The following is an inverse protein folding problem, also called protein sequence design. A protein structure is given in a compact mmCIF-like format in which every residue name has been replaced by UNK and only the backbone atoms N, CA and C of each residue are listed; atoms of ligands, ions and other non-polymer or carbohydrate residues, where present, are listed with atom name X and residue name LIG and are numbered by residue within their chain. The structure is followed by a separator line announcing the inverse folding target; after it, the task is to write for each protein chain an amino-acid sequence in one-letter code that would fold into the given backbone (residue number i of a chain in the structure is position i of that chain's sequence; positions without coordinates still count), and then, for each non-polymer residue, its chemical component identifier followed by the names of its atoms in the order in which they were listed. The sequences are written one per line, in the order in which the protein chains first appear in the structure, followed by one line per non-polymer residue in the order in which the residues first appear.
data_IF_053826218924
#
_entry.id   IF_053826218924
#
_cell.length_a   1.000
_cell.length_b   1.000
_cell.length_c   1.000
_cell.angle_alpha   90.00
_cell.angle_beta   90.00
_cell.angle_gamma   90.00
#
_symmetry.space_group_name_H-M   'P 1'
#
loop_
_entity.id
_entity.type
_entity.pdbx_description
1 polymer ?
#
# COMPACT_ATOMS: atom_id res chain seq x y z
N UNK A 1 -46.85 -3.86 46.13
CA UNK A 1 -46.68 -2.06 46.30
C UNK A 1 -45.12 -1.59 46.46
N UNK A 2 -44.96 -2.60 47.78
CA UNK A 2 -43.15 -1.83 48.29
C UNK A 2 -42.27 -3.01 47.01
N UNK A 3 -42.74 -3.88 46.63
CA UNK A 3 -41.70 -5.05 45.77
C UNK A 3 -41.83 -4.40 44.15
N UNK A 4 -42.75 -3.60 43.89
CA UNK A 4 -42.98 -3.25 42.20
C UNK A 4 -42.41 -1.74 42.38
N UNK A 5 -42.17 -1.20 43.08
CA UNK A 5 -41.35 0.14 43.25
C UNK A 5 -39.84 -0.11 43.86
N UNK A 6 -39.52 -1.53 44.05
CA UNK A 6 -38.16 -1.49 44.09
C UNK A 6 -37.72 -2.25 42.69
N UNK A 7 -38.41 -2.45 42.15
CA UNK A 7 -37.52 -2.75 40.45
C UNK A 7 -38.15 -1.49 39.27
N UNK A 8 -38.30 -0.83 40.04
CA UNK A 8 -38.39 0.69 38.60
C UNK A 8 -37.17 1.12 38.80
N UNK A 9 -36.20 0.94 39.49
CA UNK A 9 -35.23 2.00 40.28
C UNK A 9 -33.60 1.23 39.25
N UNK A 10 -34.10 0.22 38.78
CA UNK A 10 -32.23 -0.30 38.49
C UNK A 10 -32.52 0.68 36.57
N UNK A 11 -32.67 1.62 36.45
CA UNK A 11 -31.88 2.55 35.51
C UNK A 11 -31.28 1.74 34.29
N UNK A 12 -32.21 0.82 33.61
CA UNK A 12 -32.00 -0.13 32.62
C UNK A 12 -32.16 0.73 31.51
N UNK A 13 -31.18 1.84 30.99
CA UNK A 13 -30.71 2.45 29.72
C UNK A 13 -29.29 1.61 29.04
N UNK A 14 -29.72 0.61 28.91
CA UNK A 14 -28.75 0.09 27.68
C UNK A 14 -28.71 0.85 26.58
N UNK A 15 -27.38 1.25 26.38
CA UNK A 15 -26.80 1.67 25.47
C UNK A 15 -26.94 1.24 24.32
N UNK A 16 -26.89 2.36 23.41
CA UNK A 16 -27.38 1.92 21.70
C UNK A 16 -26.29 0.61 21.33
N UNK A 17 -24.93 0.70 21.78
CA UNK A 17 -23.89 -0.28 21.34
C UNK A 17 -24.35 -1.39 21.95
N UNK A 18 -24.80 -2.30 23.21
CA UNK A 18 -25.20 -3.11 24.36
C UNK A 18 -26.45 -3.58 23.32
N UNK A 19 -27.18 -2.71 23.14
CA UNK A 19 -28.69 -3.04 22.37
C UNK A 19 -28.57 -3.37 21.01
N UNK A 20 -27.57 -3.37 20.17
CA UNK A 20 -27.37 -3.28 19.03
C UNK A 20 -26.45 -4.33 18.85
N UNK A 21 -25.30 -4.63 19.66
CA UNK A 21 -24.30 -5.30 19.29
C UNK A 21 -24.06 -6.06 20.47
N UNK A 22 -24.76 -6.01 21.90
CA UNK A 22 -24.27 -6.74 22.88
C UNK A 22 -22.83 -6.79 23.16
N UNK A 23 -22.68 -5.56 23.07
CA UNK A 23 -21.33 -5.12 23.54
C UNK A 23 -21.40 -3.93 24.32
N UNK A 24 -20.57 -3.91 25.43
CA UNK A 24 -20.21 -2.75 26.16
C UNK A 24 -19.56 -0.88 25.31
N UNK A 25 -19.97 -0.44 25.81
CA UNK A 25 -19.83 1.18 24.94
C UNK A 25 -17.74 0.78 24.73
N UNK A 26 -17.33 0.84 26.10
CA UNK A 26 -15.61 0.54 25.95
C UNK A 26 -15.13 -1.02 24.98
N UNK A 27 -15.77 -1.81 24.93
CA UNK A 27 -15.31 -2.73 24.16
C UNK A 27 -15.63 -2.06 22.66
N UNK A 28 -17.18 -1.38 22.33
CA UNK A 28 -16.99 -1.06 21.30
C UNK A 28 -15.89 0.09 20.43
N UNK A 29 -15.57 1.02 21.48
CA UNK A 29 -14.52 1.92 21.32
C UNK A 29 -13.29 1.57 21.38
N UNK A 30 -12.50 0.19 21.98
CA UNK A 30 -11.45 -0.53 21.89
C UNK A 30 -11.32 -0.91 20.18
N UNK A 31 -12.68 -1.65 20.34
CA UNK A 31 -12.25 -2.24 19.01
C UNK A 31 -12.40 -1.52 17.75
N UNK A 32 -13.15 -0.29 17.27
CA UNK A 32 -13.26 1.04 16.66
C UNK A 32 -11.93 0.95 16.22
N UNK A 33 -11.14 1.62 17.54
CA UNK A 33 -9.57 2.17 17.44
C UNK A 33 -9.16 1.20 16.99
N UNK A 34 -9.03 -0.17 17.07
CA UNK A 34 -7.99 -0.97 16.70
C UNK A 34 -8.31 -1.19 15.10
N UNK A 35 -9.42 -1.54 14.76
CA UNK A 35 -9.85 -1.20 12.96
C UNK A 35 -9.44 0.11 12.16
N UNK A 36 -9.36 0.99 13.04
CA UNK A 36 -8.31 2.46 12.78
C UNK A 36 -7.13 2.23 12.71
N UNK A 37 -7.00 1.81 13.57
CA UNK A 37 -5.00 1.42 13.70
C UNK A 37 -4.32 0.36 12.91
N UNK A 38 -5.36 -0.81 12.31
CA UNK A 38 -4.97 -1.36 11.17
C UNK A 38 -5.15 -0.98 9.80
N UNK A 39 -6.35 -0.18 9.88
CA UNK A 39 -6.25 0.82 8.38
C UNK A 39 -5.03 1.74 8.12
N UNK A 40 -4.92 2.34 9.35
CA UNK A 40 -3.71 3.33 9.05
C UNK A 40 -2.10 2.03 8.80
N UNK A 41 -2.07 1.43 9.72
CA UNK A 41 -1.25 0.68 9.61
C UNK A 41 -1.05 -0.44 8.09
N UNK A 42 -2.09 -0.47 7.09
CA UNK A 42 -2.38 -1.42 6.02
C UNK A 42 -1.83 -0.25 5.32
N UNK A 43 -2.51 1.25 5.26
CA UNK A 43 -2.25 2.37 4.25
C UNK A 43 -0.68 2.79 4.65
N UNK A 44 -0.56 2.48 5.26
CA UNK A 44 1.47 2.79 5.67
C UNK A 44 2.29 1.82 4.59
N UNK A 45 1.88 0.56 4.57
CA UNK A 45 2.58 -0.54 4.06
C UNK A 45 2.16 -0.57 2.49
N UNK A 46 1.06 0.02 2.38
CA UNK A 46 0.62 -0.37 0.59
C UNK A 46 0.59 1.08 0.03
N UNK A 47 1.31 2.19 0.51
CA UNK A 47 1.43 3.78 -0.19
C UNK A 47 2.48 4.32 -0.06
N UNK A 48 2.99 3.94 1.42
CA UNK A 48 4.16 4.83 1.75
C UNK A 48 5.51 4.79 1.42
N UNK A 49 6.62 5.72 1.69
CA UNK A 49 7.76 5.35 0.78
C UNK A 49 8.51 4.47 0.84
N UNK A 50 8.56 3.03 1.50
CA UNK A 50 9.13 1.80 1.54
C UNK A 50 8.01 0.84 1.28
N UNK A 51 6.95 1.09 0.40
CA UNK A 51 5.65 0.75 0.22
C UNK A 51 5.83 -0.66 -1.01
N UNK A 52 4.89 -1.38 -1.40
CA UNK A 52 5.00 -2.73 -2.52
C UNK A 52 4.82 -1.97 -4.08
N UNK A 53 4.07 -0.46 -3.71
CA UNK A 53 3.91 0.03 -4.86
C UNK A 53 5.31 0.94 -5.13
N UNK A 54 6.09 1.41 -4.64
CA UNK A 54 7.42 1.46 -4.48
C UNK A 54 8.18 1.11 -5.11
N UNK A 55 7.64 -0.62 -4.67
CA UNK A 55 9.00 -1.67 -4.69
C UNK A 55 8.85 -1.94 -6.51
N UNK A 56 7.35 -2.10 -6.67
CA UNK A 56 7.21 -2.53 -8.09
C UNK A 56 7.55 -1.61 -9.11
N UNK A 57 7.13 -0.37 -8.62
CA UNK A 57 7.56 0.63 -9.63
C UNK A 57 9.67 0.81 -10.21
N UNK A 58 10.26 0.55 -9.10
CA UNK A 58 11.64 0.48 -8.99
C UNK A 58 11.91 -1.10 -9.76
N UNK A 59 11.25 -1.98 -9.90
CA UNK A 59 11.33 -3.26 -10.73
C UNK A 59 10.70 -2.94 -12.07
N UNK A 60 9.91 -2.05 -12.35
CA UNK A 60 9.57 -2.40 -13.67
C UNK A 60 10.80 -1.63 -14.54
N UNK A 61 11.01 -0.44 -13.49
CA UNK A 61 11.94 1.15 -14.11
C UNK A 61 13.67 0.03 -13.88
N UNK A 62 14.24 -1.00 -13.41
CA UNK A 62 15.23 -1.83 -13.42
C UNK A 62 15.01 -2.50 -14.70
N UNK A 63 13.76 -2.86 -15.57
CA UNK A 63 13.72 -4.21 -16.35
C UNK A 63 13.70 -3.24 -17.60
N UNK A 64 12.63 -2.07 -17.83
CA UNK A 64 13.27 -1.14 -18.62
C UNK A 64 14.87 -0.35 -18.93
N UNK A 65 15.61 -0.46 -17.91
CA UNK A 65 17.07 0.40 -18.01
C UNK A 65 17.79 -1.18 -18.13
N UNK A 66 17.31 -2.25 -18.41
CA UNK A 66 18.02 -3.63 -18.22
C UNK A 66 18.27 -4.05 -19.93
N UNK A 67 16.79 -3.79 -20.55
CA UNK A 67 16.08 -3.23 -21.91
C UNK A 67 16.84 -2.10 -22.93
N UNK A 68 16.97 -1.16 -22.18
CA UNK A 68 17.91 -0.13 -22.74
C UNK A 68 19.47 -0.31 -23.10
N UNK A 69 19.94 -1.44 -22.16
CA UNK A 69 21.27 -1.44 -21.71
C UNK A 69 21.33 -2.05 -23.32
N UNK A 70 20.57 -3.15 -23.86
CA UNK A 70 20.61 -4.30 -24.64
C UNK A 70 20.87 -3.38 -26.07
N UNK A 71 19.73 -2.50 -26.13
CA UNK A 71 19.44 -1.85 -27.30
C UNK A 71 20.45 -1.01 -27.84
N UNK A 72 21.40 -0.06 -26.84
CA UNK A 72 21.92 0.96 -26.38
C UNK A 72 23.24 0.09 -27.26
N UNK A 73 23.77 -1.22 -26.50
CA UNK A 73 24.91 -1.94 -27.57
C UNK A 73 24.92 -2.50 -28.76
N UNK A 74 23.66 -2.87 -28.83
CA UNK A 74 23.67 -3.00 -30.26
C UNK A 74 23.65 -1.71 -31.32
N UNK A 75 22.99 -0.98 -30.78
CA UNK A 75 23.47 0.24 -31.91
C UNK A 75 24.63 1.21 -31.98
N UNK A 76 25.68 0.86 -30.59
CA UNK A 76 26.93 0.99 -30.56
C UNK A 76 27.39 0.11 -31.67
N UNK A 77 27.51 -1.21 -31.50
CA UNK A 77 27.81 -1.85 -32.48
C UNK A 77 27.64 -1.65 -33.94
N UNK A 78 26.76 -1.41 -34.72
CA UNK A 78 26.16 -0.95 -35.79
C UNK A 78 26.75 0.04 -35.67
N UNK A 79 26.87 1.45 -35.08
CA UNK A 79 27.52 2.53 -35.28
C UNK A 79 29.05 2.58 -35.47
N UNK A 80 29.64 1.80 -34.42
CA UNK A 80 31.13 1.26 -35.06
C UNK A 80 31.32 0.40 -36.45
N UNK A 81 30.35 -0.47 -36.78
CA UNK A 81 30.74 -1.07 -37.89
C UNK A 81 30.59 0.02 -39.05
N UNK A 82 29.65 0.87 -39.33
CA UNK A 82 29.62 1.86 -39.95
C UNK A 82 30.56 3.18 -40.11
N UNK A 83 30.98 3.20 -38.48
CA UNK A 83 32.25 4.20 -38.19
C UNK A 83 33.41 3.52 -39.04
N UNK A 84 33.81 2.36 -38.85
CA UNK A 84 35.04 1.88 -39.27
C UNK A 84 34.94 1.47 -41.05
N UNK A 85 33.83 1.10 -42.05
CA UNK A 85 33.57 1.08 -43.19
C UNK A 85 33.71 2.66 -43.74
N UNK A 86 33.11 3.50 -42.77
CA UNK A 86 33.62 4.97 -43.78
C UNK A 86 34.88 5.27 -43.49
N UNK A 87 35.98 5.18 -42.66
CA UNK A 87 37.23 5.03 -42.07
C UNK A 87 37.92 4.24 -43.35
N UNK A 88 37.89 3.41 -43.80
CA UNK A 88 38.92 2.87 -44.70
C UNK A 88 38.48 3.24 -46.02
N UNK A 89 37.39 3.64 -46.21
CA UNK A 89 36.89 4.33 -47.51
C UNK A 89 37.44 6.22 -47.80
N UNK A 90 37.70 6.78 -46.47
CA UNK A 90 38.44 7.87 -46.35
C UNK A 90 39.75 7.60 -46.70
N UNK A 91 40.37 6.77 -45.97
CA UNK A 91 41.79 6.40 -46.42
C UNK A 91 42.65 5.84 -47.26
N UNK A 92 41.72 5.46 -48.51
CA UNK A 92 41.58 5.19 -49.67
C UNK A 92 42.14 6.74 -50.47
#
# INVERSE_FOLDING_TARGET
MQKEELYEEIDTKESITQKYLGLSLRKFFFLVTLIVALGIYLGIILYGTNSLEVLFGLQDYENYLQDEVVRLKHENAELQREYFELKEISAQ
#
